data_IF_826167002422
#
_entry.id   IF_826167002422
#
_cell.length_a   1.000
_cell.length_b   1.000
_cell.length_c   1.000
_cell.angle_alpha   90.00
_cell.angle_beta   90.00
_cell.angle_gamma   90.00
#
_symmetry.space_group_name_H-M   'P 1'
#
loop_
_entity.id
_entity.type
_entity.pdbx_description
1 polymer ?
#
# COMPACT_ATOMS: atom_id res chain seq x y z
N UNK A 1 -22.25 35.91 46.15
CA UNK A 1 -20.94 35.75 45.54
C UNK A 1 -20.89 34.13 46.07
N UNK A 2 -21.07 33.22 45.14
CA UNK A 2 -20.98 31.29 45.58
C UNK A 2 -21.08 30.45 43.92
N UNK A 3 -21.58 30.70 42.94
CA UNK A 3 -21.25 30.50 41.56
C UNK A 3 -20.79 30.03 40.49
N UNK A 4 -18.77 30.37 41.05
CA UNK A 4 -18.19 30.87 39.79
C UNK A 4 -17.00 29.74 39.45
N UNK A 5 -17.11 28.90 40.58
CA UNK A 5 -15.89 27.95 40.81
C UNK A 5 -16.17 26.30 40.11
N UNK A 6 -16.64 26.09 38.84
CA UNK A 6 -17.17 24.77 37.96
C UNK A 6 -16.41 24.87 37.05
N UNK A 7 -15.98 25.72 36.11
CA UNK A 7 -15.58 25.50 35.10
C UNK A 7 -14.48 25.08 34.50
N UNK A 8 -13.62 24.65 35.61
CA UNK A 8 -12.03 25.18 34.41
C UNK A 8 -11.54 23.61 34.86
N UNK A 9 -12.11 22.21 35.13
CA UNK A 9 -11.73 21.17 35.00
C UNK A 9 -11.92 20.31 33.41
N UNK A 10 -11.98 21.02 32.50
CA UNK A 10 -12.50 19.81 31.35
C UNK A 10 -12.17 20.28 29.92
N UNK A 11 -10.70 20.56 30.20
CA UNK A 11 -9.21 21.07 28.92
C UNK A 11 -8.56 20.31 28.66
N UNK A 12 -8.71 18.91 29.16
CA UNK A 12 -7.35 17.93 29.00
C UNK A 12 -7.35 16.68 28.29
N UNK A 13 -8.44 17.25 27.33
CA UNK A 13 -8.16 15.62 26.72
C UNK A 13 -8.39 16.12 24.89
N UNK A 14 -7.19 16.63 24.87
CA UNK A 14 -7.18 16.77 23.53
C UNK A 14 -5.33 16.37 23.39
N UNK A 15 -4.90 14.88 23.63
CA UNK A 15 -3.78 14.14 23.05
C UNK A 15 -4.15 13.83 21.76
N UNK A 16 -3.41 14.81 20.90
CA UNK A 16 -2.70 14.88 19.82
C UNK A 16 -3.48 13.45 18.61
N UNK A 17 -4.56 14.06 17.94
CA UNK A 17 -4.95 13.35 16.41
C UNK A 17 -3.74 14.39 15.87
N UNK A 18 -2.25 14.32 16.10
CA UNK A 18 -1.63 14.27 15.36
C UNK A 18 -1.85 13.86 14.27
N UNK A 19 -1.80 14.55 12.27
CA UNK A 19 -1.49 13.76 11.20
C UNK A 19 -1.02 12.27 11.23
N UNK A 20 -1.09 11.46 11.38
CA UNK A 20 -0.09 10.23 11.72
C UNK A 20 -0.04 10.34 9.79
N UNK A 21 1.06 10.49 9.48
CA UNK A 21 1.72 11.10 7.86
C UNK A 21 1.69 9.24 7.86
N UNK A 22 0.99 8.81 6.87
CA UNK A 22 0.80 7.52 6.35
C UNK A 22 1.30 7.59 5.03
N UNK A 23 2.53 6.74 4.98
CA UNK A 23 3.10 6.68 3.66
C UNK A 23 2.49 6.26 2.60
N UNK A 24 1.46 5.28 3.24
CA UNK A 24 0.10 4.31 2.23
C UNK A 24 -0.85 4.22 2.65
N UNK A 25 -2.02 4.42 1.86
CA UNK A 25 -3.18 3.81 2.31
C UNK A 25 -3.41 2.44 1.99
N UNK A 26 -3.91 1.92 3.28
CA UNK A 26 -4.00 0.16 3.88
C UNK A 26 -4.68 -0.36 2.79
N UNK A 27 -3.92 -1.81 2.38
CA UNK A 27 -4.82 -2.81 1.51
C UNK A 27 -4.19 -2.20 -0.04
N UNK A 28 -3.56 -1.27 0.21
CA UNK A 28 -2.52 -1.39 -1.54
C UNK A 28 -1.53 -2.05 -1.49
N UNK A 29 -1.11 -2.36 -2.53
CA UNK A 29 0.36 -2.80 -3.27
C UNK A 29 1.60 -2.19 -3.96
N UNK A 30 2.43 -2.31 -3.59
CA UNK A 30 3.54 -2.27 -4.86
C UNK A 30 5.08 -3.25 -5.02
N UNK A 31 5.49 -2.99 -5.90
CA UNK A 31 6.52 -3.76 -6.33
C UNK A 31 7.45 -2.79 -5.54
N UNK A 32 8.88 -3.44 -4.92
CA UNK A 32 9.88 -2.68 -4.72
C UNK A 32 10.69 -2.55 -5.76
N UNK A 33 11.48 -1.32 -5.37
CA UNK A 33 12.60 -0.50 -6.20
C UNK A 33 13.27 -1.55 -7.39
N UNK A 34 14.06 -2.61 -6.72
CA UNK A 34 14.79 -3.61 -7.61
C UNK A 34 13.89 -4.91 -8.42
N UNK A 35 12.26 -4.50 -8.25
CA UNK A 35 11.48 -5.78 -8.79
C UNK A 35 11.48 -7.11 -8.54
N UNK A 36 12.44 -7.11 -7.19
CA UNK A 36 12.42 -8.17 -6.55
C UNK A 36 11.58 -9.23 -5.90
N UNK A 37 10.71 -8.17 -5.38
CA UNK A 37 9.92 -8.45 -4.51
C UNK A 37 8.51 -7.31 -4.24
N UNK A 38 7.19 -7.85 -3.55
CA UNK A 38 6.72 -6.69 -3.13
C UNK A 38 6.13 -6.31 -1.80
N UNK A 39 5.30 -5.14 -1.38
CA UNK A 39 5.07 -4.79 -0.14
C UNK A 39 3.56 -4.66 -0.49
N UNK A 40 2.92 -4.86 0.91
CA UNK A 40 1.37 -4.08 1.49
C UNK A 40 1.36 -3.20 2.16
N UNK A 41 0.58 -2.16 2.48
CA UNK A 41 0.63 -1.43 3.32
C UNK A 41 -0.31 -1.86 3.97
N UNK A 42 0.22 -1.77 5.44
CA UNK A 42 -0.44 -2.35 6.33
C UNK A 42 -1.81 -1.04 6.94
N UNK A 43 -2.33 -1.70 8.15
CA UNK A 43 -3.10 -1.02 8.96
C UNK A 43 -2.44 0.47 9.74
N UNK A 44 -1.34 0.21 9.81
CA UNK A 44 -0.47 1.51 9.94
C UNK A 44 0.16 2.30 8.81
N UNK A 45 -0.56 2.34 7.78
CA UNK A 45 0.14 3.03 6.85
C UNK A 45 1.72 2.58 6.16
N UNK A 46 2.37 1.59 6.53
CA UNK A 46 3.48 1.52 6.70
C UNK A 46 3.41 0.13 5.52
N UNK A 47 4.68 0.33 4.42
CA UNK A 47 4.76 -0.28 3.37
C UNK A 47 5.31 -1.59 4.61
N UNK A 48 5.18 -2.93 4.34
CA UNK A 48 5.79 -3.66 5.11
C UNK A 48 5.66 -5.30 3.67
N UNK A 49 7.00 -5.92 4.11
CA UNK A 49 7.19 -6.92 2.81
C UNK A 49 6.49 -7.75 3.04
N UNK A 50 5.67 -8.51 1.87
CA UNK A 50 4.62 -9.42 1.52
C UNK A 50 5.28 -10.82 0.71
N UNK A 51 6.24 -10.12 0.27
CA UNK A 51 6.99 -11.82 -0.73
C UNK A 51 8.04 -11.55 -1.70
N UNK A 52 8.85 -12.31 -1.98
CA UNK A 52 9.70 -12.04 -3.16
C UNK A 52 9.37 -13.21 -4.26
N UNK A 53 9.31 -12.66 -5.62
CA UNK A 53 9.30 -13.11 -6.57
C UNK A 53 10.41 -14.12 -6.78
N UNK A 54 10.24 -15.46 -7.82
CA UNK A 54 11.03 -16.82 -7.34
C UNK A 54 12.10 -16.23 -8.39
N UNK A 55 13.39 -17.18 -8.10
CA UNK A 55 13.98 -16.97 -9.03
C UNK A 55 13.77 -16.83 -11.13
N UNK A 56 14.27 -15.87 -11.43
CA UNK A 56 14.37 -15.91 -13.15
C UNK A 56 12.82 -14.67 -13.26
N UNK A 57 12.13 -14.24 -12.15
CA UNK A 57 10.85 -13.30 -12.45
C UNK A 57 11.03 -12.30 -12.10
N UNK A 58 10.00 -11.52 -11.68
CA UNK A 58 10.29 -10.09 -11.65
C UNK A 58 9.08 -9.37 -11.98
N UNK A 59 8.60 -8.46 -10.40
CA UNK A 59 7.59 -7.98 -9.78
C UNK A 59 7.43 -7.05 -11.04
N UNK A 60 5.79 -6.99 -11.34
CA UNK A 60 4.94 -5.88 -12.44
C UNK A 60 3.86 -5.95 -11.48
N UNK A 61 3.23 -4.44 -11.19
CA UNK A 61 2.45 -3.95 -11.13
C UNK A 61 1.50 -3.53 -11.81
N UNK A 62 0.08 -4.43 -11.86
CA UNK A 62 -1.19 -4.54 -12.71
C UNK A 62 -1.64 -3.32 -12.46
N UNK A 63 -1.64 -2.35 -13.21
CA UNK A 63 -2.28 -0.98 -12.38
C UNK A 63 -4.23 -1.07 -12.84
N UNK A 64 -4.44 -2.57 -13.98
CA UNK A 64 -6.14 -2.52 -13.85
C UNK A 64 -6.85 -2.90 -12.60
N UNK A 65 -5.61 -3.99 -11.97
CA UNK A 65 -6.48 -4.35 -10.90
C UNK A 65 -5.98 -4.11 -9.17
N UNK A 66 -4.74 -3.18 -9.61
CA UNK A 66 -4.07 -2.81 -8.56
C UNK A 66 -2.69 -3.69 -8.05
N UNK A 67 -2.34 -4.96 -8.19
CA UNK A 67 -1.86 -6.37 -7.33
C UNK A 67 -0.95 -6.22 -8.53
N UNK A 68 0.01 -6.29 -7.45
CA UNK A 68 2.09 -7.04 -7.90
C UNK A 68 1.88 -8.39 -8.50
N UNK A 69 2.50 -8.91 -9.84
CA UNK A 69 2.62 -10.10 -9.79
C UNK A 69 4.05 -10.67 -10.56
N UNK A 70 4.45 -11.76 -10.42
CA UNK A 70 5.76 -12.10 -10.39
C UNK A 70 5.78 -12.48 -12.12
N UNK A 71 6.50 -11.98 -12.59
CA UNK A 71 6.05 -12.73 -13.88
C UNK A 71 7.83 -12.60 -14.90
N UNK A 72 7.53 -14.03 -15.81
CA UNK A 72 8.97 -14.39 -16.24
C UNK A 72 9.61 -12.62 -16.99
N UNK A 73 11.03 -12.42 -17.25
CA UNK A 73 11.94 -11.58 -17.72
C UNK A 73 11.39 -11.17 -18.81
N UNK A 74 10.74 -12.51 -19.55
CA UNK A 74 10.18 -12.05 -20.95
C UNK A 74 9.11 -12.24 -21.20
N UNK A 75 7.90 -11.49 -20.06
CA UNK A 75 6.53 -11.94 -20.26
C UNK A 75 6.11 -10.96 -21.48
N UNK A 76 6.48 -9.64 -21.65
CA UNK A 76 6.14 -9.01 -22.88
C UNK A 76 5.69 -9.37 -24.55
N UNK A 77 7.01 -10.89 -24.53
CA UNK A 77 6.97 -11.41 -25.79
C UNK A 77 5.34 -12.49 -25.81
N UNK A 78 5.02 -12.48 -24.81
CA UNK A 78 3.18 -13.27 -25.18
C UNK A 78 2.32 -12.40 -25.11
N UNK A 79 2.06 -10.98 -25.11
CA UNK A 79 0.83 -10.20 -24.97
C UNK A 79 0.52 -9.80 -26.30
N UNK A 80 1.33 -10.46 -27.67
CA UNK A 80 0.48 -9.91 -28.63
C UNK A 80 0.31 -11.50 -29.35
N UNK A 81 0.04 -12.46 -28.47
CA UNK A 81 -1.10 -13.44 -28.86
C UNK A 81 -1.91 -13.96 -28.57
N UNK A 82 -2.73 -12.97 -27.39
CA UNK A 82 -3.70 -13.00 -26.81
C UNK A 82 -4.79 -12.04 -27.51
N UNK A 83 -4.33 -11.17 -28.32
CA UNK A 83 -5.06 -9.69 -28.67
C UNK A 83 -6.01 -10.38 -30.00
N UNK A 84 -5.10 -11.39 -30.97
CA UNK A 84 -5.75 -11.83 -32.27
C UNK A 84 -6.88 -12.59 -32.05
N UNK A 85 -7.52 -13.51 -30.65
CA UNK A 85 -7.94 -14.25 -30.42
C UNK A 85 -9.42 -13.27 -29.68
N UNK A 86 -9.32 -12.38 -30.11
CA UNK A 86 -11.09 -11.69 -29.34
C UNK A 86 -11.41 -11.05 -30.65
N UNK A 87 -10.99 -11.19 -32.00
CA UNK A 87 -11.71 -10.92 -32.93
C UNK A 87 -12.54 -12.00 -33.76
#
# INVERSE_FOLDING_TARGET
>A
MKFVTVAVAALASVAAAWPYESKCKPATYRCQPYHQAWEVCNTRGEWVFAGRCPPGTVCKFNQQNGSPYCLPRRHDLYTEEFEEFEI
#
